data_IF_256395806083
#
_entry.id   IF_256395806083
#
_cell.length_a   1.000
_cell.length_b   1.000
_cell.length_c   1.000
_cell.angle_alpha   90.00
_cell.angle_beta   90.00
_cell.angle_gamma   90.00
#
_symmetry.space_group_name_H-M   'P 1'
#
loop_
_entity.id
_entity.type
_entity.pdbx_description
1 polymer ?
#
# COMPACT_ATOMS: atom_id res chain seq x y z
N UNK A 1 -25.00 13.63 12.05
CA UNK A 1 -24.98 12.90 10.56
C UNK A 1 -25.12 11.75 10.78
N UNK A 2 -26.16 11.39 10.31
CA UNK A 2 -25.94 9.67 9.85
C UNK A 2 -25.91 10.11 8.61
N UNK A 3 -24.84 9.29 8.29
CA UNK A 3 -23.68 9.07 7.04
C UNK A 3 -24.92 7.44 6.86
N UNK A 4 -25.65 7.88 5.66
CA UNK A 4 -26.29 6.81 4.52
C UNK A 4 -25.45 6.35 3.68
N UNK A 5 -24.43 5.41 4.31
CA UNK A 5 -23.66 4.77 3.62
C UNK A 5 -24.48 3.98 2.30
N UNK A 6 -24.07 4.58 0.96
CA UNK A 6 -24.77 4.18 -0.15
C UNK A 6 -23.37 2.73 -0.38
N UNK A 7 -24.11 1.79 -0.41
CA UNK A 7 -23.50 0.47 -0.54
C UNK A 7 -22.85 0.02 -1.74
N UNK A 8 -23.39 1.04 -2.66
CA UNK A 8 -22.58 1.81 -4.06
C UNK A 8 -21.61 2.59 -4.36
N UNK A 9 -21.23 3.43 -3.41
CA UNK A 9 -20.56 4.56 -2.98
C UNK A 9 -18.41 3.57 -2.82
N UNK A 10 -18.22 3.09 -4.28
CA UNK A 10 -17.13 2.52 -4.31
C UNK A 10 -15.87 3.53 -4.28
N UNK A 11 -16.29 4.80 -4.29
CA UNK A 11 -14.89 5.24 -4.34
C UNK A 11 -13.97 5.57 -3.14
N UNK A 12 -15.15 5.41 -1.64
CA UNK A 12 -14.31 5.40 -0.61
C UNK A 12 -14.26 4.11 -0.24
N UNK A 13 -13.42 3.22 -0.69
CA UNK A 13 -12.92 2.23 -0.02
C UNK A 13 -11.40 2.49 0.03
N UNK A 14 -11.06 2.73 1.51
CA UNK A 14 -9.54 3.04 2.12
C UNK A 14 -8.65 2.37 1.84
N UNK A 15 -9.12 0.84 1.75
CA UNK A 15 -8.12 -0.24 1.76
C UNK A 15 -7.90 -0.75 0.14
N UNK A 16 -8.19 0.15 -0.76
CA UNK A 16 -7.73 -0.19 -2.50
C UNK A 16 -6.65 0.41 -2.53
N UNK A 17 -5.58 1.00 -1.80
CA UNK A 17 -4.31 1.14 -1.35
C UNK A 17 -3.54 0.20 -0.81
N UNK A 18 -3.85 -0.64 0.15
CA UNK A 18 -3.54 -1.46 0.78
C UNK A 18 -2.83 -2.53 0.14
N UNK A 19 -1.87 -3.84 1.04
CA UNK A 19 -1.12 -4.60 0.04
C UNK A 19 -2.25 -5.87 0.11
N UNK A 20 -2.38 -6.50 -1.23
CA UNK A 20 -3.43 -7.65 -0.96
C UNK A 20 -3.32 -8.78 0.07
N UNK A 21 -1.94 -9.07 0.23
CA UNK A 21 -1.61 -9.60 1.52
C UNK A 21 -2.28 -9.49 2.61
N UNK A 22 -2.36 -8.34 2.82
CA UNK A 22 -3.30 -7.97 3.98
C UNK A 22 -4.31 -8.04 4.34
N UNK A 23 -4.84 -7.27 2.99
CA UNK A 23 -6.19 -7.68 2.96
C UNK A 23 -6.84 -8.70 3.02
N UNK A 24 -6.02 -10.21 2.30
CA UNK A 24 -6.50 -11.10 2.67
C UNK A 24 -6.27 -11.98 3.92
N UNK A 25 -5.07 -11.10 4.62
CA UNK A 25 -5.06 -11.78 6.28
C UNK A 25 -5.92 -10.65 6.96
N UNK A 26 -6.48 -9.89 6.61
CA UNK A 26 -7.70 -8.80 7.12
C UNK A 26 -9.29 -9.46 7.53
N UNK A 27 -9.58 -10.33 6.03
CA UNK A 27 -10.23 -11.07 5.80
C UNK A 27 -10.47 -12.65 6.50
N UNK A 28 -9.02 -13.19 6.18
CA UNK A 28 -8.80 -14.46 7.56
C UNK A 28 -9.01 -14.31 8.70
N UNK A 29 -8.85 -12.78 9.68
CA UNK A 29 -8.70 -12.93 10.61
C UNK A 29 -10.36 -12.44 11.32
N UNK A 30 -10.64 -12.34 10.25
CA UNK A 30 -12.25 -11.42 10.17
C UNK A 30 -13.50 -12.92 10.19
N UNK A 31 -12.57 -14.53 10.10
CA UNK A 31 -13.21 -15.73 9.67
C UNK A 31 -14.23 -15.23 8.65
N UNK A 32 -13.81 -14.18 7.51
CA UNK A 32 -14.67 -13.91 6.32
C UNK A 32 -16.24 -13.16 6.68
N UNK A 33 -16.19 -13.13 8.00
CA UNK A 33 -17.70 -12.34 8.50
C UNK A 33 -17.45 -11.18 7.95
N UNK A 34 -17.61 -11.02 6.83
CA UNK A 34 -18.13 -9.62 5.32
C UNK A 34 -19.46 -10.11 5.33
N UNK A 35 -20.47 -8.88 5.96
CA UNK A 35 -21.89 -8.50 5.62
C UNK A 35 -21.64 -8.70 4.15
N UNK A 36 -22.51 -9.74 3.31
CA UNK A 36 -23.35 -9.68 2.13
C UNK A 36 -23.41 -8.13 1.46
N UNK A 37 -23.80 -7.45 2.06
CA UNK A 37 -24.27 -6.07 1.43
C UNK A 37 -23.01 -5.26 0.98
N UNK A 38 -21.48 -5.89 1.90
CA UNK A 38 -20.53 -4.80 1.36
C UNK A 38 -19.56 -5.86 0.37
N UNK A 39 -19.99 -6.67 -0.22
CA UNK A 39 -19.38 -7.84 -1.00
C UNK A 39 -18.82 -6.95 -2.03
N UNK A 40 -19.89 -6.16 -2.92
CA UNK A 40 -19.10 -5.02 -4.05
C UNK A 40 -17.94 -4.64 -3.88
N UNK A 41 -18.23 -4.31 -2.87
CA UNK A 41 -17.40 -3.30 -2.38
C UNK A 41 -15.40 -3.52 -2.25
N UNK A 42 -15.67 -5.30 -1.18
CA UNK A 42 -14.78 -6.01 -1.33
C UNK A 42 -14.18 -6.43 -2.42
N UNK A 43 -14.83 -7.25 -3.38
CA UNK A 43 -14.48 -7.68 -4.29
C UNK A 43 -13.45 -6.26 -5.15
N UNK A 44 -14.25 -5.35 -5.00
CA UNK A 44 -13.08 -4.07 -6.17
C UNK A 44 -11.95 -3.38 -5.66
N UNK A 45 -12.13 -3.99 -4.12
CA UNK A 45 -10.38 -3.30 -3.21
C UNK A 45 -9.67 -4.80 -3.34
N UNK A 46 -10.26 -6.35 -3.55
CA UNK A 46 -9.63 -7.44 -3.96
C UNK A 46 -8.73 -7.33 -5.40
N UNK A 47 -9.89 -6.92 -6.17
CA UNK A 47 -9.10 -6.90 -7.38
C UNK A 47 -8.46 -6.01 -8.00
N UNK A 48 -8.72 -4.48 -7.57
CA UNK A 48 -7.70 -3.54 -7.43
C UNK A 48 -5.92 -3.84 -6.54
N UNK A 49 -6.19 -4.20 -5.42
CA UNK A 49 -5.03 -4.84 -4.64
C UNK A 49 -4.44 -5.88 -5.64
N UNK A 50 -4.31 -6.75 -5.57
CA UNK A 50 -4.67 -7.90 -6.11
C UNK A 50 -3.72 -7.30 -7.69
N UNK A 51 -4.44 -6.77 -8.74
CA UNK A 51 -3.98 -6.25 -9.78
C UNK A 51 -2.38 -5.77 -9.50
N UNK A 52 -2.19 -4.37 -8.72
CA UNK A 52 -1.28 -3.89 -8.44
C UNK A 52 -0.60 -4.53 -7.54
N UNK A 53 -0.59 -5.39 -7.05
CA UNK A 53 0.18 -6.23 -6.05
C UNK A 53 1.10 -7.07 -6.84
N UNK A 54 0.13 -7.81 -8.49
CA UNK A 54 0.91 -8.07 -9.69
C UNK A 54 1.94 -7.30 -9.54
N UNK A 55 1.67 -6.57 -10.27
CA UNK A 55 2.75 -5.33 -10.73
C UNK A 55 3.92 -5.19 -10.31
N UNK A 56 3.53 -5.26 -8.79
CA UNK A 56 4.67 -4.71 -7.82
C UNK A 56 5.27 -5.94 -7.62
N UNK A 57 4.76 -7.35 -7.41
CA UNK A 57 5.83 -8.24 -7.52
C UNK A 57 6.71 -8.72 -8.34
N UNK A 58 6.01 -8.19 -9.78
CA UNK A 58 6.65 -8.52 -11.01
C UNK A 58 8.05 -7.06 -11.21
N UNK A 59 8.00 -6.14 -10.29
CA UNK A 59 8.61 -5.23 -10.70
C UNK A 59 10.12 -5.46 -9.95
N UNK A 60 9.42 -5.80 -8.40
CA UNK A 60 10.25 -6.23 -7.51
C UNK A 60 10.99 -7.54 -8.09
N UNK A 61 10.36 -8.46 -8.25
CA UNK A 61 11.37 -9.44 -9.06
C UNK A 61 12.47 -9.76 -9.81
N UNK A 62 11.78 -8.31 -10.96
CA UNK A 62 12.78 -7.87 -12.00
C UNK A 62 14.05 -6.94 -11.37
N UNK A 63 13.73 -5.95 -10.99
CA UNK A 63 14.55 -4.98 -10.28
C UNK A 63 15.46 -5.40 -9.14
N UNK A 64 14.77 -6.07 -8.29
CA UNK A 64 15.58 -6.49 -6.71
C UNK A 64 17.08 -7.34 -7.22
N UNK A 65 17.62 -7.88 -8.01
CA UNK A 65 18.61 -8.33 -8.50
C UNK A 65 19.66 -7.28 -8.87
N UNK A 66 18.99 -6.00 -9.86
CA UNK A 66 19.51 -4.80 -10.05
C UNK A 66 20.18 -4.21 -8.88
N UNK A 67 19.08 -3.77 -7.91
CA UNK A 67 18.95 -3.23 -6.85
C UNK A 67 20.50 -3.72 -5.61
N UNK A 68 19.88 -5.06 -5.80
CA UNK A 68 21.70 -5.38 -4.31
C UNK A 68 22.79 -5.83 -5.38
N UNK A 69 22.46 -5.80 -6.40
CA UNK A 69 23.76 -5.66 -7.42
C UNK A 69 24.95 -4.02 -7.41
N UNK A 70 23.51 -3.28 -7.29
CA UNK A 70 24.10 -1.68 -7.12
C UNK A 70 24.85 -1.51 -6.12
N UNK A 71 26.16 -1.14 -6.39
CA UNK A 71 27.48 -0.68 -5.38
C UNK A 71 27.14 0.57 -4.94
N UNK A 72 26.98 0.78 -4.09
CA UNK A 72 27.16 2.43 -3.92
C UNK A 72 28.55 2.91 -3.54
N UNK A 73 28.66 3.49 -4.95
CA UNK A 73 30.51 3.60 -5.25
C UNK A 73 30.71 4.92 -3.91
N UNK A 74 29.72 5.84 -3.58
CA UNK A 74 30.48 6.75 -2.74
C UNK A 74 29.37 6.63 -1.60
N UNK A 75 30.33 6.92 -0.06
CA UNK A 75 29.89 6.50 0.93
C UNK A 75 28.33 7.21 1.43
N UNK A 76 27.68 6.77 1.54
CA UNK A 76 26.27 7.33 2.07
C UNK A 76 26.11 8.63 2.95
N UNK A 77 25.94 9.65 2.72
CA UNK A 77 25.95 10.76 3.49
C UNK A 77 24.65 10.96 4.45
N UNK A 78 24.61 10.23 5.37
CA UNK A 78 23.42 10.47 6.11
C UNK A 78 23.25 11.21 7.26
N UNK A 79 22.82 12.28 6.73
CA UNK A 79 22.46 13.93 7.73
C UNK A 79 21.40 13.47 8.66
N UNK A 80 21.63 13.03 9.61
CA UNK A 80 21.03 12.86 11.06
C UNK A 80 20.70 14.01 11.49
N UNK A 81 19.64 15.47 11.26
CA UNK A 81 19.17 15.67 12.09
C UNK A 81 17.81 15.89 12.64
N UNK A 82 17.86 16.94 14.01
CA UNK A 82 16.44 17.06 14.90
C UNK A 82 15.28 17.23 13.87
N UNK A 83 13.89 16.65 14.23
CA UNK A 83 12.76 17.17 13.89
C UNK A 83 12.99 18.96 14.09
N UNK A 84 12.37 19.26 12.93
CA UNK A 84 12.55 21.34 12.63
C UNK A 84 13.54 22.13 12.91
N UNK A 85 14.85 21.35 12.93
CA UNK A 85 15.57 22.29 12.85
C UNK A 85 16.09 22.43 11.09
N UNK A 86 15.10 22.64 10.30
CA UNK A 86 15.18 23.37 9.24
C UNK A 86 16.03 23.05 8.07
N UNK A 87 16.61 22.04 7.99
CA UNK A 87 17.68 21.41 7.07
C UNK A 87 17.49 21.47 5.55
N UNK A 88 16.38 22.34 5.27
CA UNK A 88 15.18 22.05 3.92
C UNK A 88 16.94 22.67 3.03
N UNK A 89 17.39 23.42 3.22
CA UNK A 89 18.66 24.34 2.51
C UNK A 89 20.09 23.44 2.01
N UNK A 90 19.99 22.43 3.25
CA UNK A 90 21.04 21.58 3.13
C UNK A 90 20.77 20.23 2.03
N UNK A 91 19.33 19.99 1.75
CA UNK A 91 19.23 18.89 1.29
C UNK A 91 18.38 18.63 -0.33
N UNK A 92 18.56 20.52 -0.31
CA UNK A 92 18.40 20.04 -2.11
C UNK A 92 19.94 20.29 -2.84
#
# INVERSE_FOLDING_TARGET
>A
MEMKENVFDIVYEPLAGSNFTNLLRLVAQNRFHVSIRYGPRMLYALTLSGLIGAFHLKEELQFRRKIQHTEISHPPLFIISHWRTGTTTFTI
#
